data_IF_386820960469
#
_entry.id   IF_386820960469
#
_cell.length_a   1.000
_cell.length_b   1.000
_cell.length_c   1.000
_cell.angle_alpha   90.00
_cell.angle_beta   90.00
_cell.angle_gamma   90.00
#
_symmetry.space_group_name_H-M   'P 1'
#
loop_
_entity.id
_entity.type
_entity.pdbx_description
1 polymer ?
#
# COMPACT_ATOMS: atom_id res chain seq x y z
N UNK A 1 15.34 13.39 7.45
CA UNK A 1 13.74 13.06 8.05
C UNK A 1 14.52 13.24 9.40
N UNK A 2 13.96 13.95 10.56
CA UNK A 2 14.15 13.79 12.10
C UNK A 2 12.53 14.04 12.66
N UNK A 3 12.56 12.57 12.93
CA UNK A 3 11.27 12.45 14.11
C UNK A 3 11.71 12.68 15.34
N UNK A 4 10.29 13.69 15.74
CA UNK A 4 10.64 14.09 17.03
C UNK A 4 9.14 13.21 17.86
N UNK A 5 9.63 12.70 19.00
CA UNK A 5 7.87 12.44 19.65
C UNK A 5 7.71 13.19 20.65
N UNK A 6 7.00 14.02 20.69
CA UNK A 6 5.92 14.67 21.78
C UNK A 6 4.48 13.67 22.41
N UNK A 7 4.75 13.50 22.88
CA UNK A 7 3.89 12.42 23.49
C UNK A 7 2.53 12.40 22.95
N UNK A 8 1.69 12.98 22.34
CA UNK A 8 0.73 12.69 21.87
C UNK A 8 0.61 12.68 19.95
N UNK A 9 1.93 13.15 19.42
CA UNK A 9 1.88 13.67 17.73
C UNK A 9 3.10 13.00 17.37
N UNK A 10 3.30 12.33 16.10
CA UNK A 10 4.41 12.57 15.51
C UNK A 10 5.03 13.93 14.16
N UNK A 11 6.11 14.03 14.24
CA UNK A 11 6.90 15.65 13.70
C UNK A 11 7.32 14.95 12.44
N UNK A 12 7.48 15.11 11.49
CA UNK A 12 8.07 15.12 10.13
C UNK A 12 8.72 16.48 9.99
N UNK A 13 9.77 16.58 9.95
CA UNK A 13 10.61 17.69 9.67
C UNK A 13 11.07 17.27 8.28
N UNK A 14 10.63 18.49 6.84
CA UNK A 14 11.66 18.25 5.48
C UNK A 14 12.31 19.22 5.47
N UNK A 15 13.30 19.31 5.17
CA UNK A 15 14.32 20.39 4.67
C UNK A 15 13.74 20.65 3.35
N UNK A 16 13.58 22.28 2.87
CA UNK A 16 13.28 22.71 1.76
C UNK A 16 14.13 22.71 0.83
N UNK A 17 15.24 22.79 1.53
CA UNK A 17 16.35 22.52 0.36
C UNK A 17 16.98 20.93 -0.32
N UNK A 18 16.02 20.40 0.44
CA UNK A 18 16.26 18.58 -0.21
C UNK A 18 15.17 18.41 -1.12
N UNK A 19 13.96 18.88 -0.94
CA UNK A 19 12.79 18.57 -1.24
C UNK A 19 11.31 19.46 -1.28
N UNK A 20 10.75 19.80 -2.12
CA UNK A 20 9.28 20.66 -1.90
C UNK A 20 8.23 19.67 -0.78
N UNK A 21 8.00 19.88 -0.19
CA UNK A 21 6.52 19.58 0.93
C UNK A 21 5.15 19.93 0.13
N UNK A 22 5.32 20.46 -0.92
CA UNK A 22 3.90 21.22 -0.88
C UNK A 22 3.04 20.71 -1.26
N UNK A 23 3.32 19.75 -2.14
CA UNK A 23 2.48 18.49 -2.88
C UNK A 23 1.93 17.60 -1.70
N UNK A 24 2.60 16.96 -1.14
CA UNK A 24 2.56 16.40 0.31
C UNK A 24 1.67 16.56 1.39
N UNK A 25 1.97 18.36 0.99
CA UNK A 25 1.22 19.07 2.61
C UNK A 25 -0.63 18.70 1.48
N UNK A 26 -0.52 19.62 0.59
CA UNK A 26 -2.06 19.31 0.03
C UNK A 26 -2.56 18.30 -0.19
N UNK A 27 -1.86 17.12 -0.54
CA UNK A 27 -2.74 15.77 -0.43
C UNK A 27 -3.01 15.48 0.78
N UNK A 28 -2.25 15.27 1.54
CA UNK A 28 -2.63 15.23 3.12
C UNK A 28 -3.87 16.18 3.67
N UNK A 29 -3.77 17.60 3.50
CA UNK A 29 -4.93 18.08 3.47
C UNK A 29 -6.18 18.11 2.80
N UNK A 30 -6.26 17.70 2.18
CA UNK A 30 -7.52 17.55 1.21
C UNK A 30 -7.96 15.80 1.28
N UNK A 31 -7.28 14.62 1.57
CA UNK A 31 -7.09 13.58 1.79
C UNK A 31 -7.32 12.60 2.77
N UNK A 32 -6.47 13.00 4.13
CA UNK A 32 -6.52 12.70 5.24
C UNK A 32 -7.51 12.39 5.76
N UNK A 33 -8.57 12.88 5.65
CA UNK A 33 -10.16 12.44 6.35
C UNK A 33 -10.67 10.81 6.08
N UNK A 34 -9.64 10.41 4.76
CA UNK A 34 -10.08 9.15 4.76
C UNK A 34 -9.95 7.97 6.10
N UNK A 35 -10.21 6.83 6.52
CA UNK A 35 -9.91 6.26 8.00
C UNK A 35 -8.75 5.73 7.77
N UNK A 36 -8.39 5.36 6.88
CA UNK A 36 -7.19 4.28 6.34
C UNK A 36 -5.90 5.39 6.17
N UNK A 37 -6.13 6.47 5.95
CA UNK A 37 -5.15 7.19 5.55
C UNK A 37 -4.62 7.81 6.58
N UNK A 38 -3.27 8.48 6.81
CA UNK A 38 -2.71 8.62 8.09
C UNK A 38 -3.70 10.06 8.29
N UNK A 39 -4.04 10.56 9.41
CA UNK A 39 -4.10 12.11 9.66
C UNK A 39 -3.19 13.29 9.87
N UNK A 40 -3.44 14.19 8.97
CA UNK A 40 -2.75 15.34 9.27
C UNK A 40 -3.38 16.61 10.56
N UNK A 41 -3.06 16.28 10.88
CA UNK A 41 -3.53 17.81 12.08
C UNK A 41 -3.09 19.26 12.04
N UNK A 42 -1.98 19.28 11.76
CA UNK A 42 -1.37 20.90 11.77
C UNK A 42 -0.01 20.76 10.97
N UNK A 43 0.06 21.79 9.65
CA UNK A 43 1.47 22.22 9.12
C UNK A 43 1.84 23.48 9.74
N UNK A 44 3.25 23.22 10.32
CA UNK A 44 4.12 24.75 10.16
C UNK A 44 5.29 25.27 9.33
N UNK A 45 5.59 25.91 9.06
CA UNK A 45 6.90 26.26 7.84
C UNK A 45 7.24 27.65 8.75
N UNK A 46 8.64 27.52 8.40
CA UNK A 46 9.61 28.87 8.35
C UNK A 46 10.49 28.56 7.79
N UNK A 47 11.48 29.37 7.77
CA UNK A 47 12.61 29.94 6.40
C UNK A 47 13.07 28.46 5.92
N UNK A 48 13.38 27.40 6.86
CA UNK A 48 14.36 26.45 6.38
C UNK A 48 13.65 24.69 6.30
N UNK A 49 12.66 24.81 6.75
CA UNK A 49 12.14 23.37 7.04
C UNK A 49 10.03 23.82 7.11
N UNK A 50 9.84 22.82 6.52
CA UNK A 50 8.35 21.93 6.57
C UNK A 50 8.16 21.55 8.00
N UNK A 51 7.08 21.23 8.86
CA UNK A 51 6.56 20.64 9.58
C UNK A 51 5.27 20.00 9.79
N UNK A 52 4.97 18.84 9.51
CA UNK A 52 3.84 18.23 9.77
C UNK A 52 3.80 17.67 10.34
N UNK A 53 2.60 17.67 11.42
CA UNK A 53 1.70 17.17 13.11
C UNK A 53 1.00 16.24 11.91
N UNK A 54 1.17 14.94 12.32
CA UNK A 54 0.30 13.54 12.20
C UNK A 54 0.05 12.23 13.64
N UNK A 55 -0.92 11.87 12.79
CA UNK A 55 -0.81 10.86 13.92
C UNK A 55 -0.06 9.81 13.78
N UNK A 56 0.44 9.85 15.36
CA UNK A 56 1.16 8.73 15.65
C UNK A 56 0.57 7.14 15.19
N UNK A 57 1.14 6.26 14.65
CA UNK A 57 0.55 5.03 14.40
C UNK A 57 1.17 4.37 15.53
N UNK A 58 0.87 3.71 16.83
CA UNK A 58 1.14 3.57 17.96
C UNK A 58 1.10 1.78 17.98
N UNK A 59 0.53 1.23 16.88
CA UNK A 59 0.72 -0.21 16.40
C UNK A 59 1.28 -0.72 15.75
N UNK A 60 2.82 -0.23 15.57
CA UNK A 60 3.73 -0.63 14.27
C UNK A 60 3.06 -0.79 13.13
N UNK A 61 4.41 -1.36 12.08
CA UNK A 61 4.33 -1.58 10.88
C UNK A 61 3.01 -2.99 10.95
N UNK A 62 2.26 -2.81 9.68
CA UNK A 62 1.49 -4.08 9.53
C UNK A 62 2.57 -5.61 9.17
N UNK A 63 3.14 -5.81 8.92
CA UNK A 63 3.95 -7.27 8.27
C UNK A 63 4.27 -7.31 9.91
N UNK A 64 5.05 -6.75 10.39
CA UNK A 64 5.20 -7.13 11.41
C UNK A 64 4.46 -7.29 12.59
N UNK A 65 3.43 -6.82 12.75
CA UNK A 65 2.69 -6.93 13.72
C UNK A 65 1.47 -8.36 13.24
N UNK A 66 1.20 -8.44 12.17
CA UNK A 66 0.63 -10.00 11.44
C UNK A 66 1.61 -10.85 11.93
N UNK A 67 2.79 -10.86 12.22
CA UNK A 67 3.76 -12.12 12.41
C UNK A 67 3.68 -12.29 13.46
N UNK A 68 3.74 -11.26 14.38
CA UNK A 68 3.67 -11.73 15.80
C UNK A 68 2.38 -12.26 16.62
N UNK A 69 0.97 -11.88 15.78
CA UNK A 69 -0.58 -12.79 16.06
C UNK A 69 -0.38 -14.34 16.31
N UNK A 70 -0.70 -14.51 17.51
CA UNK A 70 -1.30 -16.10 17.54
C UNK A 70 -2.02 -16.68 16.07
N UNK A 71 -3.05 -15.80 15.74
CA UNK A 71 -3.53 -16.73 14.84
C UNK A 71 -3.83 -15.52 13.05
N UNK A 72 -3.59 -15.09 12.24
CA UNK A 72 -4.04 -15.12 11.04
C UNK A 72 -4.17 -15.57 10.06
N UNK A 73 -5.75 -15.32 9.55
CA UNK A 73 -6.16 -16.17 8.16
C UNK A 73 -6.27 -15.58 6.88
N UNK A 74 -6.74 -16.27 6.30
CA UNK A 74 -7.25 -15.57 5.08
C UNK A 74 -8.44 -14.45 5.24
N UNK A 75 -9.26 -14.76 6.01
CA UNK A 75 -10.06 -13.71 6.36
C UNK A 75 -9.75 -12.49 6.98
N UNK A 76 -9.03 -12.56 7.80
CA UNK A 76 -7.81 -11.41 8.29
C UNK A 76 -7.28 -10.42 6.97
N UNK A 77 -6.47 -11.21 6.16
CA UNK A 77 -5.64 -10.65 5.35
C UNK A 77 -7.29 -10.32 4.23
N UNK A 78 -8.11 -10.41 4.02
CA UNK A 78 -8.99 -10.29 3.53
C UNK A 78 -9.84 -8.60 3.80
N UNK A 79 -10.00 -8.41 5.31
CA UNK A 79 -10.66 -7.85 5.89
C UNK A 79 -9.05 -6.41 5.76
N UNK A 80 -7.79 -6.95 6.10
CA UNK A 80 -6.50 -5.50 5.89
C UNK A 80 -6.81 -5.38 4.09
N UNK A 81 -6.86 -5.84 2.86
CA UNK A 81 -6.81 -5.62 1.90
C UNK A 81 -7.98 -4.79 1.34
N UNK A 82 -9.46 -4.97 2.19
CA UNK A 82 -10.50 -4.28 1.71
C UNK A 82 -10.21 -2.91 2.56
N UNK A 83 -9.36 -2.77 3.64
CA UNK A 83 -9.13 -0.92 3.84
C UNK A 83 -8.35 -0.63 2.93
N UNK A 84 -6.75 -1.17 2.73
CA UNK A 84 -6.20 -0.53 1.69
C UNK A 84 -6.64 -0.41 0.60
N UNK A 85 -7.17 -1.14 -0.27
CA UNK A 85 -8.15 -1.42 -1.39
C UNK A 85 -9.19 0.50 -1.39
N UNK A 86 -9.64 -0.10 -0.28
CA UNK A 86 -10.55 1.43 -0.04
C UNK A 86 -9.80 2.47 -0.23
N UNK A 87 -9.09 2.58 0.27
CA UNK A 87 -8.21 3.39 1.21
C UNK A 87 -7.38 4.45 -0.92
N UNK A 88 -6.97 3.50 -1.34
CA UNK A 88 -6.32 3.30 -2.79
C UNK A 88 -7.71 3.63 -4.35
N UNK A 89 -8.64 2.92 -3.55
CA UNK A 89 -9.55 3.64 -4.85
C UNK A 89 -10.04 5.00 -4.61
N UNK A 90 -9.96 5.34 -3.30
CA UNK A 90 -10.66 6.71 -3.06
C UNK A 90 -9.69 7.74 -3.49
N UNK A 91 -8.35 7.35 -3.20
CA UNK A 91 -7.01 8.59 -3.58
C UNK A 91 -6.78 8.69 -5.69
N UNK A 92 -7.27 7.17 -6.19
CA UNK A 92 -7.37 6.78 -7.47
C UNK A 92 -8.66 7.81 -8.24
N UNK A 93 -9.49 7.88 -7.40
CA UNK A 93 -10.91 8.28 -7.36
C UNK A 93 -10.56 10.16 -7.82
N UNK A 94 -9.88 10.32 -7.45
CA UNK A 94 -9.64 12.04 -6.91
C UNK A 94 -8.02 12.23 -7.40
N UNK A 95 -7.45 11.40 -8.45
CA UNK A 95 -6.54 11.68 -9.70
C UNK A 95 -5.32 11.58 -8.68
N UNK A 96 -5.33 11.07 -7.19
CA UNK A 96 -4.23 11.01 -6.37
C UNK A 96 -3.12 9.67 -6.77
N UNK A 97 -2.24 9.50 -6.65
CA UNK A 97 -1.28 8.28 -6.53
C UNK A 97 -0.64 8.72 -5.75
N UNK A 98 -0.37 7.23 -5.02
CA UNK A 98 0.99 6.55 -3.73
C UNK A 98 2.31 6.97 -4.37
N UNK A 99 2.41 5.90 -5.24
CA UNK A 99 3.73 5.75 -5.53
C UNK A 99 4.89 5.25 -4.93
N UNK A 100 4.66 5.06 -3.38
CA UNK A 100 5.75 4.69 -2.64
C UNK A 100 5.12 3.58 -1.46
N UNK A 101 3.67 2.84 -2.23
CA UNK A 101 3.23 1.94 -1.50
C UNK A 101 3.86 0.42 -0.78
N UNK A 102 5.31 0.41 0.00
CA UNK A 102 5.40 -0.61 0.58
C UNK A 102 5.20 -0.96 1.59
N UNK A 103 5.35 -2.04 2.43
CA UNK A 103 4.84 -2.10 3.47
C UNK A 103 5.17 -1.86 4.81
N UNK A 104 6.37 -1.28 5.10
CA UNK A 104 6.99 -0.38 5.87
C UNK A 104 6.05 0.99 6.15
N UNK A 105 5.27 1.38 5.00
CA UNK A 105 4.77 2.62 5.07
C UNK A 105 2.71 2.17 5.04
N UNK A 106 2.79 0.73 5.53
CA UNK A 106 1.35 0.65 6.58
C UNK A 106 1.86 0.38 7.93
N UNK A 107 0.78 0.62 8.82
CA UNK A 107 1.14 0.78 9.74
C UNK A 107 -0.47 0.72 10.42
N UNK A 108 -0.76 0.65 12.05
CA UNK A 108 -1.82 0.42 12.74
C UNK A 108 -1.22 1.65 13.58
N UNK A 109 -2.71 2.40 13.89
CA UNK A 109 -3.16 3.51 14.70
C UNK A 109 -2.63 2.75 15.98
N UNK A 110 -3.71 2.04 16.16
CA UNK A 110 -3.87 1.54 17.30
C UNK A 110 -3.10 -0.12 17.34
N UNK A 111 -2.83 -0.04 19.00
CA UNK A 111 -2.33 -1.45 19.54
C UNK A 111 -3.33 -2.64 18.93
N UNK A 112 -4.44 -2.37 19.08
CA UNK A 112 -5.23 -3.40 18.71
C UNK A 112 -5.08 -3.88 17.01
N UNK A 113 -4.70 -5.05 16.58
CA UNK A 113 -4.59 -5.22 15.26
C UNK A 113 -5.55 -5.37 14.53
N UNK A 114 -6.78 -4.56 14.82
CA UNK A 114 -8.05 -4.21 14.66
C UNK A 114 -7.79 -3.63 12.75
N UNK A 115 -7.70 -4.20 11.94
CA UNK A 115 -8.33 -3.77 10.40
C UNK A 115 -8.20 -2.79 10.06
N UNK A 116 -9.12 -2.35 11.16
CA UNK A 116 -9.77 -0.04 11.00
C UNK A 116 -9.00 0.64 11.18
N UNK A 117 -7.96 -0.23 12.22
CA UNK A 117 -6.96 0.85 12.65
C UNK A 117 -5.61 1.50 11.92
N UNK A 118 -6.22 0.50 10.27
CA UNK A 118 -4.44 0.77 9.22
C UNK A 118 -4.71 1.63 9.44
N UNK A 119 -3.24 2.57 8.69
CA UNK A 119 -3.19 3.72 8.12
C UNK A 119 -1.95 3.73 7.01
N UNK A 120 -2.16 4.27 5.66
CA UNK A 120 -1.33 4.58 5.16
C UNK A 120 -0.18 5.76 5.38
N UNK A 121 0.63 5.58 5.03
CA UNK A 121 1.65 6.97 5.68
C UNK A 121 2.33 7.00 4.40
N UNK A 122 3.36 8.42 4.95
CA UNK A 122 4.24 8.77 4.20
C UNK A 122 4.09 8.95 2.50
N UNK A 123 3.20 9.60 2.22
CA UNK A 123 3.09 10.59 1.48
C UNK A 123 4.05 11.39 0.72
N UNK A 124 5.43 11.11 0.85
CA UNK A 124 5.99 12.04 0.28
C UNK A 124 6.05 11.80 -1.16
N UNK A 125 6.02 10.49 -1.80
CA UNK A 125 6.38 10.10 -3.21
C UNK A 125 4.77 10.36 -3.89
N UNK A 126 3.96 11.21 -2.95
CA UNK A 126 2.36 11.28 -3.71
C UNK A 126 2.62 12.14 -4.66
N UNK A 127 1.43 12.13 -5.51
CA UNK A 127 0.99 13.09 -6.52
C UNK A 127 -0.35 13.11 -7.20
N UNK A 128 -0.98 14.54 -7.05
CA UNK A 128 -1.94 14.71 -7.77
C UNK A 128 -1.82 15.32 -8.88
N UNK A 129 -2.36 14.62 -9.94
CA UNK A 129 -2.80 15.32 -11.31
C UNK A 129 -3.37 15.97 -11.29
N UNK A 130 -2.55 17.01 -12.62
CA UNK A 130 -3.29 18.37 -12.92
C UNK A 130 -3.44 18.44 -14.37
N UNK A 131 -4.20 19.12 -15.27
CA UNK A 131 -3.97 19.61 -16.08
C UNK A 131 -2.72 20.26 -16.72
N UNK A 132 -2.20 20.43 -18.19
CA UNK A 132 -1.34 21.42 -18.01
C UNK A 132 -1.42 22.65 -17.95
N UNK A 133 -2.71 23.19 -17.67
CA UNK A 133 -2.93 24.59 -17.11
C UNK A 133 -2.49 24.77 -14.98
N UNK A 134 -2.42 23.43 -14.66
CA UNK A 134 -2.12 23.65 -13.26
C UNK A 134 -3.60 23.14 -12.60
N UNK A 135 -4.69 23.17 -13.28
CA UNK A 135 -5.89 22.71 -12.46
C UNK A 135 -5.87 21.36 -12.37
N UNK A 136 -6.68 20.68 -11.10
CA UNK A 136 -7.09 19.96 -10.79
C UNK A 136 -7.85 19.06 -11.93
N UNK A 137 -7.25 17.84 -11.71
CA UNK A 137 -7.93 16.74 -12.77
C UNK A 137 -9.33 16.23 -12.43
N UNK A 138 -10.53 16.51 -12.76
CA UNK A 138 -12.06 15.84 -12.11
C UNK A 138 -11.91 14.30 -13.43
N UNK A 139 -12.42 13.30 -13.18
CA UNK A 139 -12.42 12.11 -13.46
C UNK A 139 -12.85 12.13 -15.18
N UNK A 140 -14.09 13.01 -14.94
CA UNK A 140 -15.16 13.35 -16.08
C UNK A 140 -15.07 14.75 -17.05
N UNK A 141 -14.59 15.60 -16.59
CA UNK A 141 -14.62 16.87 -17.40
C UNK A 141 -13.49 16.87 -18.02
N UNK A 142 -11.81 16.97 -18.24
CA UNK A 142 -10.98 17.32 -18.61
C UNK A 142 -9.67 16.47 -19.31
N UNK A 143 -10.60 14.98 -19.32
CA UNK A 143 -9.46 13.47 -20.55
C UNK A 143 -9.60 14.50 -22.03
N UNK A 144 -10.09 15.50 -22.11
CA UNK A 144 -10.08 15.27 -23.94
C UNK A 144 -9.33 17.19 -23.86
N UNK A 145 -8.43 17.48 -22.56
CA UNK A 145 -7.41 18.28 -22.71
C UNK A 145 -6.25 17.73 -22.50
N UNK A 146 -6.50 16.92 -21.88
CA UNK A 146 -5.21 16.23 -21.43
C UNK A 146 -4.05 15.43 -22.57
N UNK A 147 -2.66 15.27 -23.13
CA UNK A 147 -1.69 14.64 -23.61
C UNK A 147 -1.61 13.13 -23.01
N UNK A 148 -1.72 12.40 -23.98
CA UNK A 148 -1.87 11.11 -24.18
C UNK A 148 -0.77 10.42 -23.33
N UNK A 149 0.66 11.15 -23.03
CA UNK A 149 1.84 10.42 -22.38
C UNK A 149 1.45 10.68 -20.85
N UNK A 150 0.57 11.87 -20.50
CA UNK A 150 0.37 12.28 -19.18
C UNK A 150 -0.89 11.17 -18.91
N UNK A 151 -1.68 10.99 -19.64
CA UNK A 151 -3.03 9.82 -19.09
C UNK A 151 -2.07 8.51 -18.99
N UNK A 152 -0.86 8.09 -19.87
CA UNK A 152 -0.43 7.15 -19.88
C UNK A 152 0.73 7.19 -18.90
N UNK A 153 1.10 7.67 -18.48
CA UNK A 153 2.02 7.75 -16.79
C UNK A 153 1.12 7.58 -15.90
N UNK A 154 -0.13 8.61 -15.77
CA UNK A 154 -1.05 8.02 -15.12
C UNK A 154 -1.49 6.77 -14.84
N UNK A 155 -2.16 6.31 -15.91
CA UNK A 155 -2.16 4.79 -16.15
C UNK A 155 -1.19 3.82 -15.22
N UNK A 156 -0.08 3.83 -15.82
CA UNK A 156 1.68 3.85 -15.02
C UNK A 156 1.29 3.57 -13.31
N UNK A 157 1.27 4.69 -13.23
CA UNK A 157 1.54 4.89 -11.60
C UNK A 157 0.32 4.57 -10.91
N UNK A 158 -0.96 4.54 -11.56
CA UNK A 158 -2.28 3.91 -10.51
C UNK A 158 -1.78 2.34 -10.13
N UNK A 159 -1.52 1.71 -11.27
CA UNK A 159 -1.15 0.23 -11.68
C UNK A 159 0.15 0.05 -10.88
N UNK A 160 1.21 0.79 -10.30
CA UNK A 160 2.10 0.20 -9.71
C UNK A 160 1.77 0.67 -8.29
N UNK A 161 0.93 1.24 -7.86
CA UNK A 161 0.47 1.21 -6.34
C UNK A 161 -0.79 -0.45 -6.06
N UNK A 162 -1.30 -0.64 -7.25
CA UNK A 162 -2.11 -1.54 -7.23
C UNK A 162 -1.38 -3.08 -6.80
N UNK A 163 0.53 -2.94 -8.12
CA UNK A 163 0.77 -4.15 -7.59
C UNK A 163 1.78 -3.92 -6.87
N UNK A 164 2.00 -3.13 -6.12
CA UNK A 164 2.38 -2.91 -4.39
C UNK A 164 1.42 -3.70 -3.36
N UNK A 165 -0.35 -3.56 -4.02
CA UNK A 165 -0.88 -4.33 -2.93
C UNK A 165 -1.01 -5.88 -3.17
N UNK A 166 -0.86 -6.36 -4.51
CA UNK A 166 -0.46 -7.56 -4.47
C UNK A 166 0.91 -8.03 -4.24
N UNK A 167 1.73 -7.21 -3.99
CA UNK A 167 2.86 -7.82 -3.65
C UNK A 167 2.71 -7.80 -1.80
N UNK A 168 2.02 -6.94 -1.45
CA UNK A 168 1.95 -7.18 0.24
C UNK A 168 0.49 -8.01 0.60
N UNK A 169 0.19 -8.42 -0.42
CA UNK A 169 -0.97 -9.61 -0.59
C UNK A 169 -0.69 -11.23 -0.27
N UNK A 170 0.34 -11.11 -1.61
CA UNK A 170 1.02 -12.63 -1.35
C UNK A 170 2.08 -12.49 -0.56
N UNK A 171 2.59 -11.38 0.38
CA UNK A 171 3.38 -11.97 1.53
C UNK A 171 2.43 -11.68 2.89
N UNK A 172 1.20 -11.31 3.07
CA UNK A 172 0.09 -12.05 4.11
C UNK A 172 -0.18 -12.97 3.77
N UNK A 173 -0.37 -13.87 2.82
CA UNK A 173 -0.74 -15.48 2.42
C UNK A 173 0.07 -16.07 2.73
N UNK A 174 1.20 -15.84 2.20
CA UNK A 174 2.68 -16.89 2.19
C UNK A 174 3.73 -16.70 3.33
N UNK A 175 3.64 -15.66 3.53
CA UNK A 175 4.81 -15.25 4.70
C UNK A 175 6.38 -14.88 4.10
N UNK A 176 6.03 -14.58 2.78
CA UNK A 176 6.95 -14.76 2.09
C UNK A 176 7.27 -13.97 0.75
N UNK A 177 7.73 -13.42 0.02
CA UNK A 177 7.95 -11.97 -0.91
C UNK A 177 8.11 -12.88 -2.39
N UNK A 178 7.22 -11.91 -2.80
CA UNK A 178 6.86 -13.36 -4.42
C UNK A 178 8.30 -13.12 -5.39
N UNK A 179 8.98 -12.22 -5.39
CA UNK A 179 10.40 -12.05 -6.11
C UNK A 179 11.02 -12.05 -5.71
N UNK A 180 11.75 -12.25 -4.33
CA UNK A 180 12.93 -12.19 -3.70
C UNK A 180 12.88 -13.56 -2.50
N UNK A 181 13.36 -14.67 -3.27
CA UNK A 181 12.86 -16.03 -3.04
C UNK A 181 14.16 -16.31 -2.35
N UNK A 182 15.76 -15.94 -1.93
CA UNK A 182 16.56 -15.90 -1.05
C UNK A 182 16.85 -14.45 -0.65
N UNK A 183 17.68 -14.55 0.59
CA UNK A 183 18.25 -13.35 0.89
C UNK A 183 19.93 -12.88 -0.39
N UNK A 184 20.33 -13.72 -0.68
CA UNK A 184 21.71 -13.54 -1.97
C UNK A 184 20.93 -13.23 -3.30
N UNK A 185 19.37 -13.10 -3.29
CA UNK A 185 19.19 -12.72 -4.64
C UNK A 185 19.67 -11.42 -5.12
N UNK A 186 20.55 -11.00 -6.03
CA UNK A 186 20.71 -9.80 -6.67
C UNK A 186 19.32 -8.74 -7.08
N UNK A 187 19.84 -7.71 -6.92
CA UNK A 187 18.27 -6.93 -7.90
C UNK A 187 18.36 -7.34 -8.89
N UNK A 188 19.58 -7.83 -9.80
CA UNK A 188 18.99 -8.05 -11.20
C UNK A 188 18.18 -9.41 -11.54
N UNK A 189 18.40 -10.56 -10.62
CA UNK A 189 17.60 -11.52 -10.14
C UNK A 189 16.11 -11.32 -10.19
N UNK A 190 16.33 -10.27 -9.38
CA UNK A 190 14.59 -9.90 -8.61
C UNK A 190 13.87 -9.54 -9.40
N UNK A 191 14.73 -7.81 -10.79
CA UNK A 191 13.98 -7.45 -11.47
C UNK A 191 13.55 -8.46 -12.86
N UNK A 192 14.09 -9.12 -13.08
CA UNK A 192 14.30 -10.33 -14.18
C UNK A 192 12.82 -11.04 -13.49
N UNK A 193 12.71 -11.95 -12.22
CA UNK A 193 11.54 -12.23 -12.28
C UNK A 193 10.30 -11.50 -12.15
N UNK A 194 10.30 -10.44 -11.95
CA UNK A 194 9.23 -8.92 -11.90
C UNK A 194 9.28 -9.10 -13.29
N UNK A 195 9.80 -8.56 -13.89
CA UNK A 195 9.57 -8.65 -15.69
C UNK A 195 8.89 -9.74 -16.27
N UNK A 196 9.29 -10.62 -16.08
CA UNK A 196 8.53 -11.62 -16.51
C UNK A 196 7.84 -12.06 -15.97
N UNK A 197 6.91 -11.81 -14.69
CA UNK A 197 5.76 -11.97 -13.94
C UNK A 197 6.08 -13.23 -13.26
N UNK A 198 6.78 -13.72 -12.88
CA UNK A 198 7.20 -15.36 -12.28
C UNK A 198 7.22 -15.64 -10.88
N UNK A 199 6.71 -15.88 -10.11
CA UNK A 199 6.27 -16.37 -9.03
C UNK A 199 5.67 -17.90 -8.58
N UNK A 200 5.89 -18.46 -7.52
CA UNK A 200 4.58 -19.42 -7.15
C UNK A 200 3.95 -18.91 -6.48
N UNK A 201 2.16 -19.75 -6.34
CA UNK A 201 1.13 -19.90 -6.07
C UNK A 201 1.41 -21.42 -5.65
N UNK A 202 2.34 -22.43 -5.27
CA UNK A 202 2.41 -23.87 -5.02
C UNK A 202 3.32 -24.20 -4.02
N UNK A 203 3.31 -24.85 -3.28
CA UNK A 203 3.93 -25.11 -2.13
C UNK A 203 3.00 -25.30 -0.69
N UNK A 204 4.10 -25.38 0.72
CA UNK A 204 3.24 -25.47 1.87
C UNK A 204 2.38 -24.27 2.37
N UNK A 205 2.80 -23.37 2.16
CA UNK A 205 2.39 -21.89 2.14
C UNK A 205 1.50 -21.83 1.60
N UNK A 206 1.05 -21.84 0.39
CA UNK A 206 -0.26 -22.38 -0.66
C UNK A 206 -1.41 -23.54 -0.32
N UNK A 207 -0.85 -24.80 -0.27
CA UNK A 207 -1.77 -25.46 -0.08
C UNK A 207 -3.18 -25.60 0.73
N UNK A 208 -3.30 -24.47 1.57
CA UNK A 208 -4.21 -24.09 1.79
C UNK A 208 -5.22 -22.69 2.09
N UNK A 209 -5.02 -22.23 0.98
CA UNK A 209 -5.23 -20.99 0.31
C UNK A 209 -6.16 -20.80 -0.56
N UNK A 210 -7.17 -20.05 -0.53
CA UNK A 210 -8.40 -20.32 -1.55
C UNK A 210 -8.05 -20.14 -2.80
N UNK A 211 -8.35 -20.44 -4.18
CA UNK A 211 -8.69 -20.14 -5.04
C UNK A 211 -8.61 -19.36 -5.57
N UNK A 212 -9.94 -18.23 -5.10
CA UNK A 212 -10.27 -17.52 -5.25
C UNK A 212 -9.03 -16.08 -4.39
N UNK A 213 -8.21 -16.34 -3.39
CA UNK A 213 -7.27 -15.58 -2.99
C UNK A 213 -6.03 -15.53 -3.74
N UNK A 214 -5.68 -16.92 -4.55
CA UNK A 214 -4.92 -17.23 -5.45
C UNK A 214 -5.07 -16.66 -7.32
N UNK A 215 -6.21 -16.29 -7.46
CA UNK A 215 -6.84 -15.49 -8.40
C UNK A 215 -6.32 -14.39 -8.28
N UNK A 216 -6.88 -13.59 -6.97
CA UNK A 216 -6.86 -11.90 -6.86
C UNK A 216 -4.86 -11.53 -6.66
N UNK A 217 -4.67 -12.97 -6.36
CA UNK A 217 -2.77 -12.49 -6.39
C UNK A 217 -2.69 -12.35 -8.01
N UNK A 218 -3.23 -13.42 -8.91
CA UNK A 218 -2.87 -13.33 -10.20
C UNK A 218 -3.01 -12.12 -11.03
N UNK A 219 -4.41 -11.33 -10.44
CA UNK A 219 -4.48 -10.33 -11.21
C UNK A 219 -4.21 -9.08 -10.96
N UNK A 220 -3.28 -9.39 -9.32
CA UNK A 220 -2.67 -7.82 -8.77
C UNK A 220 -1.43 -7.90 -9.80
N UNK A 221 -0.70 -8.87 -9.56
CA UNK A 221 0.99 -9.45 -10.21
C UNK A 221 0.93 -9.98 -11.14
N UNK A 222 -0.08 -9.15 -12.19
CA UNK A 222 0.20 -8.93 -13.75
C UNK A 222 0.89 -8.50 -13.97
N UNK A 223 2.30 -9.47 -14.73
CA UNK A 223 3.50 -8.31 -15.14
C UNK A 223 2.98 -7.45 -16.75
N UNK A 224 1.65 -7.65 -17.26
CA UNK A 224 0.88 -6.77 -18.10
C UNK A 224 0.06 -5.36 -17.14
N UNK A 225 0.58 -4.17 -17.12
CA UNK A 225 -0.75 -3.22 -16.15
C UNK A 225 -2.04 -3.37 -16.86
N UNK A 226 -2.05 -3.51 -17.98
CA UNK A 226 -3.59 -3.15 -18.71
C UNK A 226 -4.62 -4.22 -17.73
N UNK A 227 -3.53 -5.63 -17.52
CA UNK A 227 -4.60 -6.91 -17.30
C UNK A 227 -4.91 -6.58 -15.82
N UNK A 228 -3.89 -5.78 -15.46
CA UNK A 228 -3.86 -5.65 -13.84
C UNK A 228 -5.32 -5.17 -13.45
N UNK A 229 -6.01 -5.38 -12.06
CA UNK A 229 -7.37 -4.63 -11.70
C UNK A 229 -7.01 -3.34 -11.04
N UNK A 230 -7.75 -2.75 -11.46
CA UNK A 230 -7.69 -1.01 -10.42
C UNK A 230 -8.47 -1.39 -9.14
N UNK A 231 -7.82 -0.39 -8.57
CA UNK A 231 -8.24 -1.11 -7.05
C UNK A 231 -9.89 -1.10 -6.33
N UNK A 232 -10.79 -0.14 -7.37
CA UNK A 232 -12.05 -0.28 -7.49
C UNK A 232 -12.55 -1.80 -7.80
N UNK A 233 -12.02 -2.63 -8.59
CA UNK A 233 -12.22 -3.61 -9.39
C UNK A 233 -11.92 -4.94 -8.18
N UNK A 234 -10.73 -4.79 -7.40
CA UNK A 234 -10.46 -5.02 -5.95
C UNK A 234 -11.43 -5.42 -5.62
N UNK A 235 -11.79 -4.01 -4.73
CA UNK A 235 -13.32 -4.07 -3.47
C UNK A 235 -14.52 -4.88 -4.37
N UNK A 236 -14.69 -4.98 -5.69
CA UNK A 236 -15.76 -6.43 -5.90
C UNK A 236 -15.38 -7.32 -6.57
N UNK A 237 -13.84 -7.62 -6.36
CA UNK A 237 -13.87 -8.95 -6.55
C UNK A 237 -14.08 -10.13 -5.52
N UNK A 238 -14.48 -11.36 -5.79
CA UNK A 238 -14.85 -12.42 -4.86
C UNK A 238 -14.65 -12.23 -3.62
N UNK A 239 -13.18 -12.59 -3.48
CA UNK A 239 -12.51 -12.68 -2.30
C UNK A 239 -12.93 -11.91 -1.40
N UNK A 240 -12.60 -10.53 -1.80
CA UNK A 240 -13.10 -9.46 -1.10
C UNK A 240 -14.85 -9.47 -0.46
N UNK A 241 -15.48 -9.70 -1.35
CA UNK A 241 -16.84 -9.42 -1.33
C UNK A 241 -17.90 -10.59 -0.44
N UNK A 242 -16.93 -11.34 -0.65
CA UNK A 242 -17.38 -13.04 -0.01
C UNK A 242 -16.34 -13.04 1.69
N UNK A 243 -16.07 -11.78 1.90
CA UNK A 243 -14.99 -12.12 3.15
C UNK A 243 -15.28 -12.54 4.26
N UNK A 244 -16.77 -13.14 4.41
CA UNK A 244 -17.18 -13.51 6.00
C UNK A 244 -17.70 -14.83 5.54
N UNK A 245 -17.15 -15.03 4.56
CA UNK A 245 -17.12 -17.04 3.98
C UNK A 245 -15.88 -17.81 3.89
N UNK A 246 -14.49 -16.53 4.07
CA UNK A 246 -13.20 -17.12 3.96
C UNK A 246 -13.01 -18.05 5.15
N UNK A 247 -11.71 -19.24 4.95
CA UNK A 247 -11.28 -19.83 5.47
C UNK A 247 -11.25 -19.11 6.88
N UNK A 248 -11.03 -19.54 8.09
CA UNK A 248 -10.37 -19.24 9.20
C UNK A 248 -9.65 -20.00 9.95
N UNK A 249 -8.94 -20.62 9.21
CA UNK A 249 -7.79 -21.15 9.22
C UNK A 249 -6.42 -20.65 9.07
N UNK A 250 -5.65 -20.80 10.21
CA UNK A 250 -4.65 -20.48 10.38
C UNK A 250 -3.55 -20.21 8.94
N UNK A 251 -2.86 -19.14 8.66
CA UNK A 251 -2.53 -19.59 7.97
C UNK A 251 -0.74 -20.27 8.18
N UNK A 252 -0.03 -20.99 7.25
CA UNK A 252 0.85 -22.09 7.47
C UNK A 252 2.39 -21.53 7.90
N UNK A 253 2.83 -20.23 7.36
CA UNK A 253 3.85 -19.99 7.69
C UNK A 253 3.89 -19.36 9.32
N UNK A 254 3.53 -19.37 9.59
CA UNK A 254 3.35 -18.93 11.23
C UNK A 254 3.79 -19.80 12.07
N UNK A 255 3.80 -21.03 11.71
CA UNK A 255 4.84 -22.34 12.54
C UNK A 255 6.17 -21.76 12.46
N UNK A 256 6.79 -20.58 11.52
CA UNK A 256 8.40 -20.14 11.67
C UNK A 256 8.13 -18.63 11.95
N UNK A 257 8.06 -17.93 12.24
CA UNK A 257 7.82 -16.39 12.65
C UNK A 257 9.06 -16.02 12.54
N UNK A 258 10.44 -16.62 12.59
CA UNK A 258 12.12 -16.42 11.93
C UNK A 258 12.15 -15.94 11.11
N UNK A 259 11.93 -17.10 10.24
CA UNK A 259 12.50 -17.19 8.84
C UNK A 259 11.74 -15.85 7.90
N UNK A 260 10.12 -15.65 8.50
CA UNK A 260 9.68 -14.00 7.73
C UNK A 260 10.48 -12.98 7.95
N UNK A 261 11.06 -12.76 9.31
CA UNK A 261 11.93 -11.25 9.91
C UNK A 261 13.38 -10.76 9.08
N UNK A 262 13.68 -11.89 8.24
CA UNK A 262 14.67 -12.02 7.71
C UNK A 262 14.12 -11.13 6.30
N UNK A 263 13.13 -11.58 5.76
CA UNK A 263 12.95 -11.20 4.37
C UNK A 263 12.51 -10.26 4.15
N UNK A 264 12.25 -9.25 5.45
CA UNK A 264 12.00 -7.55 4.90
C UNK A 264 12.74 -6.70 5.91
N UNK A 265 14.02 -7.35 6.31
CA UNK A 265 15.36 -6.44 7.06
C UNK A 265 16.47 -6.29 5.50
#
# INVERSE_FOLDING_TARGET
FVCFFFFVFLFWIIDKSRRDAAEEVDILRRYSHHPNIVKLYAVYEDNINVYLIEEICKGGELLSKIMMLKHFSEREAAAVMLRLANAISYLHSNQVVHRDLKPSNIMYASKTADPDSIRIIDFGFAKQLRAENGLLMTPCYTAQFVAPEILRKQGYDMNCDVWSLGVLLFTMLSGETPFATSENDSPQKILKRVGEGKYSLNGQAWINISEQAKDLVRHLLHADPSKRLSAKQILIHPWIVHLNSLPTIRLNFFNDPFKVMVSFS
#
